data_IF_642714566630
#
_entry.id   IF_642714566630
#
_cell.length_a   1.000
_cell.length_b   1.000
_cell.length_c   1.000
_cell.angle_alpha   90.00
_cell.angle_beta   90.00
_cell.angle_gamma   90.00
#
_symmetry.space_group_name_H-M   'P 1'
#
loop_
_entity.id
_entity.type
_entity.pdbx_description
1 polymer ?
#
# COMPACT_ATOMS: atom_id res chain seq x y z
N UNK A 1 -2.87 -16.42 -6.88
CA UNK A 1 -3.61 -16.03 -6.56
C UNK A 1 -3.23 -15.87 -4.79
N UNK A 2 -3.42 -14.95 -4.08
CA UNK A 2 -2.75 -14.72 -2.57
C UNK A 2 -3.49 -14.64 -1.99
N UNK A 3 -5.40 -14.88 -2.27
CA UNK A 3 -6.53 -15.47 -1.33
C UNK A 3 -6.86 -16.25 -1.71
N UNK A 4 -7.41 -17.24 -1.26
CA UNK A 4 -7.88 -18.34 -1.39
C UNK A 4 -9.47 -17.58 -1.12
N UNK A 5 -9.74 -16.98 -2.38
CA UNK A 5 -11.29 -16.43 -2.39
C UNK A 5 -12.43 -17.67 -1.84
N UNK A 6 -11.90 -18.79 -2.43
CA UNK A 6 -13.29 -19.81 -2.13
C UNK A 6 -13.50 -20.41 -0.04
N UNK A 7 -12.28 -19.79 0.13
CA UNK A 7 -12.18 -19.73 1.88
C UNK A 7 -12.49 -18.68 2.32
N UNK A 8 -13.30 -17.78 2.22
CA UNK A 8 -13.57 -16.04 2.63
C UNK A 8 -14.49 -16.03 3.66
N UNK A 9 -15.39 -16.73 2.76
CA UNK A 9 -16.59 -17.00 4.06
C UNK A 9 -16.38 -17.24 5.38
N UNK A 10 -17.02 -16.00 5.79
CA UNK A 10 -17.11 -16.12 7.51
C UNK A 10 -15.75 -15.99 8.09
N UNK A 11 -14.94 -15.09 7.28
CA UNK A 11 -13.47 -14.59 7.30
C UNK A 11 -13.39 -13.41 7.99
N UNK A 12 -12.96 -13.09 9.10
CA UNK A 12 -12.50 -11.41 9.31
C UNK A 12 -11.30 -11.02 8.20
N UNK A 13 -11.80 -9.58 8.11
CA UNK A 13 -10.86 -8.47 6.79
C UNK A 13 -10.96 -7.71 6.98
N UNK A 14 -9.90 -7.19 7.33
CA UNK A 14 -9.39 -5.64 7.67
C UNK A 14 -9.13 -5.42 6.01
N UNK A 15 -9.45 -3.96 5.81
CA UNK A 15 -8.58 -3.17 4.87
C UNK A 15 -7.96 -1.79 5.27
N UNK A 16 -6.75 -1.70 5.36
CA UNK A 16 -6.49 -0.13 5.33
C UNK A 16 -6.25 0.83 4.16
N UNK A 17 -6.56 2.05 4.90
CA UNK A 17 -7.09 2.80 3.13
C UNK A 17 -7.70 2.65 1.81
N UNK A 18 -8.85 1.85 2.71
CA UNK A 18 -10.35 0.84 1.48
C UNK A 18 -10.44 2.47 0.44
N UNK A 19 -10.07 3.44 0.60
CA UNK A 19 -10.70 4.75 -0.55
C UNK A 19 -12.25 4.22 -0.61
N UNK A 20 -12.47 4.20 -2.10
CA UNK A 20 -14.06 4.04 -2.03
C UNK A 20 -14.70 2.34 -1.87
N UNK A 21 -13.79 1.66 -1.00
CA UNK A 21 -14.02 0.42 -0.08
C UNK A 21 -14.32 -1.00 -1.39
N UNK A 22 -14.29 -0.60 -2.68
CA UNK A 22 -14.58 -1.57 -3.88
C UNK A 22 -14.45 -2.81 -3.56
N UNK A 23 -13.25 -3.30 -2.89
CA UNK A 23 -12.32 -4.62 -2.35
C UNK A 23 -13.05 -4.90 -1.48
N UNK A 24 -13.37 -4.00 0.11
CA UNK A 24 -13.75 -4.91 1.00
C UNK A 24 -15.58 -5.36 0.32
N UNK A 25 -16.20 -4.39 -0.47
CA UNK A 25 -17.43 -5.01 -0.77
C UNK A 25 -17.71 -6.30 -1.43
N UNK A 26 -16.41 -6.71 -2.55
CA UNK A 26 -16.71 -7.42 -2.94
C UNK A 26 -16.04 -8.63 -1.75
N UNK A 27 -15.04 -8.68 -1.08
CA UNK A 27 -15.10 -9.93 -0.10
C UNK A 27 -16.34 -10.12 0.63
N UNK A 28 -17.41 -9.00 1.24
CA UNK A 28 -18.63 -9.14 1.99
C UNK A 28 -19.57 -10.35 1.05
N UNK A 29 -19.57 -9.55 -0.08
CA UNK A 29 -20.11 -10.29 -1.15
C UNK A 29 -20.14 -11.90 -1.30
N UNK A 30 -18.81 -12.39 -0.50
CA UNK A 30 -18.53 -13.20 -1.11
C UNK A 30 -18.15 -13.99 0.46
N UNK A 31 -19.27 -13.22 1.90
CA UNK A 31 -19.64 -13.40 3.15
C UNK A 31 -18.54 -12.94 4.04
N UNK A 32 -18.06 -13.04 3.51
CA UNK A 32 -16.61 -11.93 4.56
C UNK A 32 -17.14 -11.17 5.21
N UNK A 33 -16.68 -11.34 6.89
CA UNK A 33 -17.03 -9.63 7.81
C UNK A 33 -15.91 -8.78 7.60
N UNK A 34 -16.33 -7.48 7.01
CA UNK A 34 -15.50 -6.77 6.57
C UNK A 34 -14.98 -5.52 7.53
N UNK A 35 -14.04 -5.09 7.53
CA UNK A 35 -13.95 -3.97 8.02
C UNK A 35 -12.49 -3.02 6.97
N UNK A 36 -13.00 -1.34 7.56
CA UNK A 36 -11.90 -0.39 6.64
C UNK A 36 -11.51 0.57 7.57
N UNK A 37 -10.22 0.50 7.48
CA UNK A 37 -10.10 2.04 8.17
C UNK A 37 -9.10 3.04 7.07
N UNK A 38 -10.03 4.05 6.87
CA UNK A 38 -9.48 5.39 6.08
C UNK A 38 -9.18 6.53 6.64
N UNK A 39 -7.88 7.03 6.63
CA UNK A 39 -7.48 8.25 7.65
C UNK A 39 -7.93 9.23 6.88
N UNK A 40 -8.49 9.40 5.57
CA UNK A 40 -9.27 11.05 4.83
C UNK A 40 -10.50 10.80 5.17
N UNK A 41 -11.48 11.84 6.14
CA UNK A 41 -12.69 11.41 6.26
C UNK A 41 -13.71 11.64 4.80
N UNK A 42 -12.99 12.81 4.05
CA UNK A 42 -13.41 12.84 2.65
C UNK A 42 -13.48 11.75 1.62
N UNK A 43 -12.39 10.95 1.80
CA UNK A 43 -12.81 9.63 0.93
C UNK A 43 -13.43 8.39 1.91
N UNK A 44 -13.52 8.68 2.97
CA UNK A 44 -14.92 8.08 3.95
C UNK A 44 -16.19 8.29 3.51
N UNK A 45 -16.37 9.80 3.30
CA UNK A 45 -17.83 10.15 3.23
C UNK A 45 -18.14 9.56 2.13
N UNK A 46 -16.80 9.87 0.51
CA UNK A 46 -17.52 9.20 -0.80
C UNK A 46 -17.53 7.95 -0.55
N UNK A 47 -17.26 7.20 0.27
CA UNK A 47 -17.44 5.55 -0.34
C UNK A 47 -18.55 5.49 0.58
N UNK A 48 -19.36 5.87 1.60
CA UNK A 48 -20.34 5.72 2.00
C UNK A 48 -21.65 5.91 0.78
N UNK A 49 -21.64 7.09 0.54
CA UNK A 49 -22.08 7.84 -0.93
C UNK A 49 -22.14 6.67 -1.84
N UNK A 50 -20.98 6.31 -2.45
CA UNK A 50 -21.00 5.90 -3.85
C UNK A 50 -21.30 4.04 -3.56
N UNK A 51 -21.11 3.32 -2.48
CA UNK A 51 -21.34 2.08 -2.45
C UNK A 51 -22.69 1.40 -1.81
N UNK A 52 -23.60 2.27 -1.43
CA UNK A 52 -24.79 1.81 -0.42
C UNK A 52 -24.67 1.38 0.67
N UNK A 53 -22.68 1.04 1.87
CA UNK A 53 -22.06 0.41 2.43
C UNK A 53 -23.49 0.29 3.86
N UNK A 54 -24.13 0.14 3.52
CA UNK A 54 -25.34 0.26 5.31
C UNK A 54 -24.27 -1.24 6.10
N UNK A 55 -23.51 -1.83 5.50
CA UNK A 55 -23.46 -3.45 6.11
C UNK A 55 -22.32 -3.25 6.41
N UNK A 56 -21.38 -2.34 5.75
CA UNK A 56 -19.37 -2.82 6.03
C UNK A 56 -18.92 -1.42 7.55
N UNK A 57 -18.32 -2.43 8.27
CA UNK A 57 -18.04 -1.43 9.23
C UNK A 57 -16.66 -0.89 8.52
N UNK A 58 -17.06 0.69 8.68
CA UNK A 58 -16.12 1.83 8.17
C UNK A 58 -15.72 2.80 8.92
N UNK A 59 -14.17 2.96 9.81
CA UNK A 59 -13.91 3.64 10.60
C UNK A 59 -13.05 4.94 9.60
N UNK A 60 -12.86 5.88 10.43
CA UNK A 60 -11.87 7.18 10.32
C UNK A 60 -11.18 7.15 11.58
N UNK A 61 -9.71 6.83 10.66
CA UNK A 61 -8.72 6.63 11.35
C UNK A 61 -7.28 6.54 10.91
N UNK A 62 -6.62 6.48 11.89
CA UNK A 62 -4.84 6.75 10.90
C UNK A 62 -4.46 5.07 12.03
N UNK A 63 -3.77 3.99 11.33
CA UNK A 63 -3.66 2.94 11.91
C UNK A 63 -2.19 3.32 12.65
N UNK A 64 -1.56 4.31 12.54
CA UNK A 64 -0.09 4.58 13.33
C UNK A 64 -0.61 4.94 15.10
N UNK A 65 -2.25 5.19 15.02
CA UNK A 65 -2.34 6.03 16.19
C UNK A 65 -4.02 4.88 16.75
N UNK A 66 -3.52 3.82 18.16
CA UNK A 66 -4.29 3.38 17.85
C UNK A 66 -5.39 3.39 19.05
N UNK A 67 -5.45 4.90 19.46
CA UNK A 67 -6.80 5.59 19.98
C UNK A 67 -7.77 5.94 18.81
N UNK A 68 -7.30 6.26 17.53
CA UNK A 68 -8.14 6.46 16.44
C UNK A 68 -9.07 5.34 16.22
N UNK A 69 -8.78 4.12 16.61
CA UNK A 69 -9.50 2.60 16.24
C UNK A 69 -9.75 1.99 17.31
N UNK A 70 -9.80 2.67 18.33
CA UNK A 70 -9.72 1.77 19.69
C UNK A 70 -10.69 0.71 19.42
N UNK A 71 -12.20 0.79 19.37
CA UNK A 71 -12.66 -0.39 19.14
C UNK A 71 -12.69 -1.80 18.41
N UNK A 72 -11.39 -1.55 17.60
CA UNK A 72 -10.61 -2.79 17.15
C UNK A 72 -9.86 -3.39 17.82
N UNK A 73 -9.22 -2.73 19.26
CA UNK A 73 -8.15 -3.43 20.02
C UNK A 73 -8.55 -5.04 20.41
N UNK A 74 -9.39 -5.57 20.85
CA UNK A 74 -10.00 -6.58 21.07
C UNK A 74 -10.14 -7.50 19.74
N UNK A 75 -10.09 -7.02 18.51
CA UNK A 75 -10.49 -7.75 17.27
C UNK A 75 -9.48 -8.61 16.59
N UNK A 76 -9.04 -9.43 16.13
CA UNK A 76 -8.24 -10.19 15.21
C UNK A 76 -8.97 -10.50 14.11
N UNK A 77 -7.45 -10.69 13.32
CA UNK A 77 -8.57 -10.63 11.43
C UNK A 77 -7.47 -10.96 10.69
N UNK A 78 -8.42 -12.57 10.30
CA UNK A 78 -7.91 -13.67 9.02
C UNK A 78 -7.04 -12.78 8.33
N UNK A 79 -7.66 -11.99 7.56
CA UNK A 79 -6.76 -11.47 6.11
C UNK A 79 -6.73 -9.80 7.08
N UNK A 80 -5.85 -9.20 6.35
CA UNK A 80 -5.38 -7.98 6.61
C UNK A 80 -4.68 -7.23 5.71
N UNK A 81 -5.42 -6.40 4.79
CA UNK A 81 -5.01 -6.11 3.26
C UNK A 81 -4.57 -4.38 3.67
N UNK A 82 -3.29 -4.37 2.78
CA UNK A 82 -2.54 -2.80 2.74
C UNK A 82 -2.33 -2.64 1.81
N UNK A 83 -2.75 -2.28 0.50
CA UNK A 83 -2.61 -2.04 -1.02
C UNK A 83 -2.45 -0.48 -1.24
N UNK A 84 -1.12 -0.14 -1.89
CA UNK A 84 -1.04 1.32 -2.51
C UNK A 84 -1.29 2.20 -1.06
N UNK A 85 -0.70 1.82 0.03
CA UNK A 85 -1.56 2.55 1.22
C UNK A 85 0.43 2.95 2.10
N UNK A 86 0.80 1.97 1.91
CA UNK A 86 2.22 2.13 2.81
C UNK A 86 3.17 2.52 3.10
N UNK A 87 3.42 2.94 1.55
CA UNK A 87 4.27 3.90 1.09
C UNK A 87 4.24 5.23 1.64
N UNK A 88 2.93 5.99 1.79
CA UNK A 88 2.40 7.31 2.20
C UNK A 88 2.84 7.40 3.79
N UNK A 89 2.90 6.18 4.51
CA UNK A 89 2.83 6.25 6.38
C UNK A 89 4.21 6.78 6.35
N UNK A 90 4.79 7.60 7.14
CA UNK A 90 5.68 8.12 7.86
C UNK A 90 6.36 6.81 8.79
N UNK A 91 5.76 6.73 10.06
CA UNK A 91 5.88 5.64 10.61
C UNK A 91 5.42 4.02 10.31
N UNK A 92 6.10 3.67 9.35
CA UNK A 92 6.11 2.21 8.96
C UNK A 92 5.78 1.28 9.73
N UNK A 93 6.85 1.38 10.79
CA UNK A 93 7.67 0.27 11.83
C UNK A 93 6.22 0.48 12.48
N UNK A 94 5.95 1.63 13.28
CA UNK A 94 4.50 1.56 13.75
C UNK A 94 3.20 0.96 13.52
N UNK A 95 2.96 1.53 12.23
CA UNK A 95 1.98 0.57 11.41
C UNK A 95 1.99 -0.62 11.03
N UNK A 96 3.24 -0.96 10.80
CA UNK A 96 3.29 -2.34 10.78
C UNK A 96 3.09 -3.29 12.41
N UNK A 97 3.33 -3.02 13.04
CA UNK A 97 3.47 -3.32 14.86
C UNK A 97 2.31 -3.04 15.16
N UNK A 98 1.22 -1.70 14.19
CA UNK A 98 -0.04 -1.97 15.26
C UNK A 98 -1.14 -3.12 14.30
N UNK A 99 -0.65 -3.33 13.00
CA UNK A 99 -0.88 -5.01 11.94
C UNK A 99 -0.89 -6.22 12.83
N UNK A 100 0.59 -6.34 12.94
CA UNK A 100 0.90 -7.53 13.61
C UNK A 100 -0.26 -7.56 14.82
N UNK A 101 -0.24 -6.75 15.83
CA UNK A 101 -1.38 -6.86 16.69
C UNK A 101 -2.79 -6.95 16.18
N UNK A 102 -3.12 -6.39 15.53
CA UNK A 102 -4.75 -7.18 15.16
C UNK A 102 -4.38 -8.04 14.31
N UNK A 103 -3.33 -8.22 13.41
CA UNK A 103 -3.64 -10.02 12.71
C UNK A 103 -4.37 -11.12 13.94
N UNK A 104 -5.19 -12.34 13.70
CA UNK A 104 -4.89 -13.02 14.13
C UNK A 104 -3.61 -14.13 14.02
N UNK A 105 -3.68 -15.29 14.80
CA UNK A 105 -2.18 -16.23 14.74
C UNK A 105 -2.19 -16.88 13.42
N UNK A 106 -2.84 -17.56 12.88
CA UNK A 106 -3.24 -18.26 11.68
C UNK A 106 -3.20 -17.12 10.45
N UNK A 107 -3.82 -15.45 10.83
CA UNK A 107 -4.03 -15.05 10.01
C UNK A 107 -3.34 -14.63 8.86
N UNK A 108 -3.27 -13.96 7.63
CA UNK A 108 -2.35 -13.76 6.85
C UNK A 108 -2.39 -11.96 6.06
N UNK A 109 -1.59 -11.34 6.16
CA UNK A 109 -1.19 -9.94 5.91
C UNK A 109 -0.62 -9.94 4.50
N UNK A 110 -1.68 -8.75 3.76
CA UNK A 110 -1.18 -8.96 2.40
C UNK A 110 -0.83 -7.36 1.91
N UNK A 111 -0.02 -7.15 1.60
CA UNK A 111 0.84 -6.03 1.44
C UNK A 111 1.34 -5.54 -0.15
N UNK A 112 1.09 -4.69 -0.43
CA UNK A 112 1.40 -4.45 -1.93
C UNK A 112 1.88 -2.57 -1.81
N UNK A 113 3.10 -2.36 -2.77
CA UNK A 113 3.33 -1.16 -2.55
C UNK A 113 4.75 -0.71 -3.89
N UNK A 114 4.68 0.22 -4.66
CA UNK A 114 5.45 0.90 -5.36
C UNK A 114 6.69 1.38 -5.40
N UNK A 115 8.00 0.17 -4.71
CA UNK A 115 9.05 0.54 -4.12
C UNK A 115 9.75 1.96 -4.44
N UNK A 116 10.55 2.62 -3.24
CA UNK A 116 11.32 3.70 -3.66
C UNK A 116 11.80 4.52 -4.59
N UNK A 117 12.76 2.73 -5.56
CA UNK A 117 13.39 3.07 -6.47
C UNK A 117 12.59 2.76 -7.96
N UNK A 118 11.51 2.48 -7.95
CA UNK A 118 10.73 2.35 -9.14
C UNK A 118 10.77 3.79 -10.04
N UNK A 119 10.49 3.39 -11.20
CA UNK A 119 10.29 4.67 -12.59
C UNK A 119 9.77 5.72 -12.06
N UNK A 120 8.42 5.55 -11.05
CA UNK A 120 7.02 6.94 -10.96
C UNK A 120 6.52 6.35 -9.21
N UNK A 121 8.15 6.35 -8.32
CA UNK A 121 7.45 6.07 -7.14
C UNK A 121 7.41 7.76 -6.38
N UNK A 122 7.70 8.85 -7.04
CA UNK A 122 7.88 10.16 -6.37
C UNK A 122 5.98 10.75 -7.02
N UNK A 123 5.40 9.66 -7.37
CA UNK A 123 3.93 10.23 -8.09
C UNK A 123 4.20 11.01 -9.51
N UNK A 124 5.35 11.49 -9.76
CA UNK A 124 5.69 12.64 -11.09
C UNK A 124 4.58 12.11 -12.12
N UNK A 125 3.77 11.17 -12.25
CA UNK A 125 3.14 10.80 -13.12
C UNK A 125 1.69 11.83 -13.38
N UNK A 126 1.66 12.26 -12.11
CA UNK A 126 0.46 13.97 -11.97
C UNK A 126 0.72 15.13 -12.02
N UNK A 127 1.91 14.89 -12.83
CA UNK A 127 2.42 16.16 -13.33
C UNK A 127 1.60 16.35 -14.77
N UNK A 128 1.55 17.53 -15.25
CA UNK A 128 0.40 17.62 -16.38
C UNK A 128 1.73 18.08 -17.12
N UNK A 129 3.07 18.32 -17.19
CA UNK A 129 3.68 18.59 -18.30
C UNK A 129 4.63 17.21 -18.30
N UNK A 130 4.48 17.19 -19.75
CA UNK A 130 5.62 15.40 -20.03
C UNK A 130 6.93 15.40 -19.38
N UNK A 131 7.86 16.50 -19.30
CA UNK A 131 8.96 16.49 -18.91
C UNK A 131 8.85 16.16 -17.39
N UNK A 132 8.12 16.86 -16.93
CA UNK A 132 7.66 16.27 -15.56
C UNK A 132 7.48 14.81 -14.76
N UNK A 133 7.02 14.13 -16.36
CA UNK A 133 6.68 12.24 -16.33
C UNK A 133 8.11 11.91 -16.41
N UNK A 134 9.24 12.66 -16.39
CA UNK A 134 10.26 11.61 -16.73
C UNK A 134 10.74 10.49 -15.51
N UNK A 135 10.93 9.40 -15.80
CA UNK A 135 11.09 8.01 -14.82
C UNK A 135 12.07 8.72 -14.20
N UNK A 136 12.25 8.50 -13.11
CA UNK A 136 13.39 8.43 -12.08
C UNK A 136 13.76 9.57 -11.16
N UNK A 137 12.91 11.08 -12.12
CA UNK A 137 13.37 11.96 -11.66
C UNK A 137 13.36 12.37 -10.54
N UNK A 138 12.28 11.77 -9.29
CA UNK A 138 12.06 12.05 -7.78
C UNK A 138 12.99 10.99 -7.26
N UNK A 139 14.29 10.82 -8.01
CA UNK A 139 16.00 10.40 -7.23
C UNK A 139 16.40 11.61 -7.17
N UNK A 140 16.58 12.44 -7.97
CA UNK A 140 17.45 13.79 -7.84
C UNK A 140 17.33 14.00 -6.13
N UNK A 141 18.07 14.72 -6.15
CA UNK A 141 18.50 15.43 -4.79
C UNK A 141 17.10 16.48 -4.01
N UNK A 142 16.71 16.35 -3.18
CA UNK A 142 15.65 17.27 -3.13
C UNK A 142 15.99 18.83 -3.33
N UNK A 143 16.71 19.57 -3.04
CA UNK A 143 16.85 20.66 -3.78
C UNK A 143 16.76 21.06 -5.27
N UNK A 144 17.88 20.31 -5.93
CA UNK A 144 17.81 20.01 -7.08
C UNK A 144 16.19 19.39 -8.27
N UNK A 145 15.51 18.49 -7.29
CA UNK A 145 14.19 17.78 -7.72
C UNK A 145 13.18 19.23 -7.76
N UNK A 146 13.40 19.78 -6.46
CA UNK A 146 12.72 21.46 -6.37
C UNK A 146 12.40 22.35 -7.70
N UNK A 147 14.31 22.98 -7.54
CA UNK A 147 14.37 23.58 -8.99
C UNK A 147 13.72 22.95 -10.45
N UNK A 148 13.69 21.69 -10.62
CA UNK A 148 12.96 21.09 -11.83
C UNK A 148 11.84 21.21 -11.83
N UNK A 149 10.86 20.90 -10.91
CA UNK A 149 9.48 21.23 -11.00
C UNK A 149 9.15 22.47 -10.73
N UNK A 150 9.95 24.07 -10.06
CA UNK A 150 9.76 25.13 -10.57
C UNK A 150 9.75 25.94 -11.83
N UNK A 151 10.75 25.41 -12.53
CA UNK A 151 11.13 25.12 -13.52
C UNK A 151 10.37 25.14 -14.66
N UNK A 152 9.62 23.67 -14.18
CA UNK A 152 8.20 23.27 -14.94
C UNK A 152 7.08 24.31 -14.42
N UNK A 153 7.11 24.89 -14.05
CA UNK A 153 5.92 26.13 -13.22
C UNK A 153 4.79 25.15 -12.67
N UNK A 154 5.07 24.68 -11.93
CA UNK A 154 4.49 23.65 -10.92
C UNK A 154 4.18 24.60 -9.57
N UNK A 155 2.96 24.57 -9.23
CA UNK A 155 2.26 25.30 -8.16
C UNK A 155 3.10 24.85 -6.71
N UNK A 156 3.48 25.59 -5.88
CA UNK A 156 4.44 25.27 -4.81
C UNK A 156 3.66 24.25 -3.78
N UNK A 157 2.42 24.44 -3.62
CA UNK A 157 1.43 23.00 -2.95
C UNK A 157 1.70 21.71 -3.35
N UNK A 158 1.89 21.82 -5.13
CA UNK A 158 1.75 20.28 -5.66
C UNK A 158 3.52 20.11 -5.37
N UNK A 159 4.48 20.88 -5.34
CA UNK A 159 6.22 20.52 -5.26
C UNK A 159 5.35 20.27 -3.80
N UNK A 160 5.07 21.42 -2.99
CA UNK A 160 5.20 19.88 -1.65
C UNK A 160 4.94 19.03 -1.68
N UNK A 161 3.59 18.66 -1.80
CA UNK A 161 2.94 17.50 -2.50
C UNK A 161 4.23 16.12 -2.76
N UNK A 162 4.78 16.24 -4.03
CA UNK A 162 5.83 15.92 -4.45
C UNK A 162 7.05 15.38 -3.53
N UNK A 163 7.43 16.29 -3.13
CA UNK A 163 8.64 16.36 -2.08
C UNK A 163 8.61 15.30 -0.74
N UNK A 164 7.10 15.19 -0.13
CA UNK A 164 6.33 14.70 1.21
C UNK A 164 6.31 13.42 0.88
N UNK A 165 5.92 12.66 -0.84
CA UNK A 165 5.34 11.55 -1.52
C UNK A 165 6.71 11.27 -0.93
N UNK A 166 8.04 11.60 -1.76
CA UNK A 166 9.47 11.18 -1.99
C UNK A 166 9.94 10.74 -0.97
N UNK A 167 9.78 11.27 0.28
CA UNK A 167 10.50 11.31 1.79
C UNK A 167 9.77 10.14 2.83
N UNK A 168 8.48 10.02 2.28
CA UNK A 168 7.92 8.56 2.96
C UNK A 168 8.38 7.50 1.81
N UNK A 169 8.94 7.75 0.76
CA UNK A 169 9.11 5.96 -0.07
C UNK A 169 10.03 5.24 0.93
N UNK A 170 9.98 4.08 0.23
CA UNK A 170 10.19 2.97 1.20
C UNK A 170 11.20 1.42 0.47
N UNK A 171 12.31 1.02 -0.08
CA UNK A 171 12.43 -0.02 -0.46
C UNK A 171 12.07 -1.25 -0.59
N UNK A 172 12.32 -1.96 -1.48
CA UNK A 172 11.76 -3.70 -0.96
C UNK A 172 12.78 -4.03 0.22
N UNK A 173 14.16 -3.72 -0.17
CA UNK A 173 15.17 -4.33 1.33
C UNK A 173 14.97 -3.40 2.62
N UNK A 174 14.91 -2.32 2.69
CA UNK A 174 14.30 -1.71 4.03
C UNK A 174 12.87 -2.59 4.51
N UNK A 175 11.57 -2.42 3.69
CA UNK A 175 10.73 -3.10 4.07
C UNK A 175 11.02 -4.84 4.55
N UNK A 176 11.93 -5.87 3.55
CA UNK A 176 12.11 -6.72 4.29
C UNK A 176 12.28 -6.90 5.81
N UNK A 177 13.51 -5.67 6.16
CA UNK A 177 14.24 -5.74 7.23
C UNK A 177 12.83 -5.07 8.60
N UNK A 178 12.20 -4.58 8.32
CA UNK A 178 10.91 -4.30 8.99
C UNK A 178 10.18 -5.32 9.39
N UNK A 179 9.69 -6.46 8.17
CA UNK A 179 9.46 -7.45 8.56
C UNK A 179 9.90 -8.42 9.31
N UNK A 180 11.23 -8.77 8.94
CA UNK A 180 12.13 -9.64 10.02
C UNK A 180 12.36 -8.75 11.59
N UNK A 181 12.22 -8.02 11.73
CA UNK A 181 12.15 -7.15 13.17
C UNK A 181 10.91 -7.34 13.90
N UNK A 182 9.86 -7.49 13.44
CA UNK A 182 8.40 -7.17 13.90
C UNK A 182 8.04 -9.06 13.90
N UNK A 183 9.02 -9.80 13.34
CA UNK A 183 8.52 -11.45 13.32
C UNK A 183 7.98 -12.09 12.49
N UNK A 184 7.38 -11.33 11.28
CA UNK A 184 6.93 -11.48 10.64
C UNK A 184 7.56 -12.89 9.40
N UNK A 185 6.96 -14.08 9.34
CA UNK A 185 6.97 -14.65 8.28
C UNK A 185 6.60 -14.63 6.89
N UNK A 186 7.58 -14.40 5.72
CA UNK A 186 7.23 -14.06 4.42
C UNK A 186 6.91 -15.38 4.10
N UNK A 187 5.28 -15.59 3.39
CA UNK A 187 4.78 -16.56 2.62
C UNK A 187 5.22 -16.33 1.48
N UNK A 188 4.70 -15.04 0.98
CA UNK A 188 4.92 -15.11 -0.71
C UNK A 188 5.79 -13.86 -0.65
N UNK A 189 6.54 -13.71 -1.76
CA UNK A 189 6.93 -12.40 -2.16
C UNK A 189 6.77 -12.10 -3.93
N UNK A 190 6.46 -11.46 -4.55
CA UNK A 190 6.31 -11.27 -5.75
C UNK A 190 6.50 -9.76 -6.20
N UNK A 191 7.95 -9.46 -7.01
CA UNK A 191 8.68 -8.39 -7.42
C UNK A 191 7.94 -8.11 -8.64
N UNK A 192 7.08 -7.95 -9.47
CA UNK A 192 7.02 -7.28 -10.78
C UNK A 192 7.36 -6.11 -11.53
N UNK A 193 7.82 -6.17 -12.58
CA UNK A 193 8.49 -5.76 -13.57
C UNK A 193 7.33 -4.78 -14.40
N UNK A 194 6.27 -5.53 -14.83
CA UNK A 194 4.93 -5.06 -14.99
C UNK A 194 3.91 -5.56 -13.66
N UNK A 195 2.82 -4.63 -12.69
CA UNK A 195 2.19 -5.47 -11.68
C UNK A 195 1.48 -5.40 -12.63
N UNK A 196 0.20 -6.81 -11.90
CA UNK A 196 -1.04 -6.77 -12.31
C UNK A 196 -2.05 -5.51 -12.30
N UNK A 197 -2.12 -4.68 -11.77
CA UNK A 197 -2.37 -3.32 -12.14
C UNK A 197 -2.38 -2.55 -13.68
N UNK A 198 -1.32 -3.37 -13.86
CA UNK A 198 -0.91 -2.82 -15.69
C UNK A 198 -1.61 -3.23 -16.69
N UNK A 199 -2.48 -4.44 -15.85
CA UNK A 199 -3.15 -5.37 -17.07
C UNK A 199 -4.15 -4.21 -17.10
N UNK A 200 -4.84 -3.94 -16.41
CA UNK A 200 -6.30 -3.65 -16.57
C UNK A 200 -6.19 -2.05 -17.45
N UNK A 201 -4.84 -1.31 -17.04
CA UNK A 201 -4.95 0.15 -17.04
C UNK A 201 -4.15 0.97 -18.18
N UNK A 202 -3.13 0.00 -18.54
CA UNK A 202 -2.25 -0.43 -19.66
C UNK A 202 -2.40 -1.38 -20.64
N UNK A 203 -3.10 -2.05 -20.59
CA UNK A 203 -3.01 -3.67 -21.41
C UNK A 203 -1.35 -4.38 -21.90
N UNK A 204 -0.96 -3.89 -20.37
CA UNK A 204 0.42 -4.63 -20.48
C UNK A 204 0.45 -6.08 -19.74
N UNK A 205 1.30 -7.15 -20.13
CA UNK A 205 1.66 -8.63 -19.40
C UNK A 205 2.12 -8.30 -18.10
N UNK A 206 1.56 -9.30 -17.57
CA UNK A 206 1.76 -9.51 -15.70
C UNK A 206 3.15 -10.18 -16.53
N UNK A 207 4.28 -9.41 -15.70
CA UNK A 207 5.50 -9.42 -15.41
C UNK A 207 6.49 -9.50 -14.53
N UNK A 208 6.94 -10.95 -14.16
CA UNK A 208 7.86 -10.20 -12.79
C UNK A 208 8.77 -9.90 -13.37
N UNK A 209 9.88 -8.95 -12.27
CA UNK A 209 11.10 -8.78 -12.33
C UNK A 209 12.40 -9.83 -12.71
N UNK A 210 13.05 -10.14 -13.85
CA UNK A 210 13.76 -11.13 -13.99
C UNK A 210 15.10 -10.80 -13.16
N UNK A 211 15.71 -9.72 -12.67
CA UNK A 211 16.54 -9.29 -11.88
C UNK A 211 16.36 -9.25 -10.11
N UNK A 212 15.32 -10.31 -9.92
CA UNK A 212 14.94 -10.17 -8.39
C UNK A 212 15.84 -10.67 -7.57
N UNK A 213 16.96 -11.28 -7.76
CA UNK A 213 17.45 -11.78 -6.86
C UNK A 213 19.18 -11.19 -6.91
N UNK A 214 18.87 -10.05 -8.23
CA UNK A 214 20.41 -9.21 -8.33
C UNK A 214 19.80 -8.12 -7.29
N UNK A 215 20.71 -7.92 -6.37
CA UNK A 215 20.99 -6.31 -5.20
C UNK A 215 20.91 -5.30 -6.54
N UNK A 216 20.89 -4.20 -6.42
CA UNK A 216 20.55 -2.87 -7.01
C UNK A 216 19.79 -3.09 -7.78
N UNK A 217 19.09 -4.19 -9.13
CA UNK A 217 18.67 -4.05 -10.14
C UNK A 217 16.95 -4.37 -9.65
N UNK A 218 17.23 -5.73 -8.39
CA UNK A 218 15.80 -5.91 -7.96
C UNK A 218 15.35 -4.35 -7.53
N UNK A 219 15.73 -3.97 -6.57
CA UNK A 219 15.01 -2.12 -6.31
C UNK A 219 14.62 -1.59 -7.84
N UNK A 220 15.61 -1.45 -8.84
CA UNK A 220 15.22 -0.27 -9.93
C UNK A 220 14.08 -1.27 -10.57
N UNK A 221 13.97 -2.24 -10.96
CA UNK A 221 12.95 -2.78 -11.91
C UNK A 221 12.01 -3.71 -11.16
N UNK A 222 11.84 -3.18 -10.24
CA UNK A 222 10.66 -3.54 -9.51
C UNK A 222 9.63 -2.13 -9.41
N UNK A 223 8.59 -2.47 -10.01
CA UNK A 223 7.57 -1.41 -10.21
C UNK A 223 6.31 -1.66 -8.83
N UNK A 224 5.98 -2.57 -8.66
CA UNK A 224 5.40 -3.36 -7.57
C UNK A 224 5.82 -4.33 -6.85
N UNK A 225 5.86 -4.30 -5.55
CA UNK A 225 6.10 -5.23 -4.67
C UNK A 225 4.68 -5.88 -3.82
N UNK A 226 5.02 -6.91 -3.63
CA UNK A 226 3.91 -8.07 -3.22
C UNK A 226 4.32 -9.04 -2.06
N UNK A 227 3.85 -9.13 -1.18
CA UNK A 227 4.33 -9.41 -0.08
C UNK A 227 3.08 -10.30 0.60
N UNK A 228 2.75 -11.32 1.30
CA UNK A 228 2.01 -12.03 2.11
C UNK A 228 2.58 -12.57 3.33
N UNK A 229 2.28 -12.02 4.08
CA UNK A 229 3.11 -12.12 6.10
C UNK A 229 2.16 -13.41 6.51
N UNK A 230 2.67 -14.34 7.59
CA UNK A 230 1.96 -14.74 8.11
C UNK A 230 3.18 -13.81 9.50
N UNK A 231 2.81 -13.98 11.15
CA UNK A 231 3.25 -14.39 12.62
C UNK A 231 4.21 -15.50 12.65
N UNK A 232 5.54 -15.34 12.23
CA UNK A 232 6.54 -16.07 12.90
C UNK A 232 6.01 -17.20 14.14
N UNK A 233 5.91 -18.28 13.93
CA UNK A 233 5.92 -19.28 15.33
C UNK A 233 6.77 -19.26 15.86
N UNK A 234 6.39 -19.39 17.28
CA UNK A 234 7.79 -19.14 18.59
C UNK A 234 8.11 -20.58 18.40
#
# INVERSE_FOLDING_TARGET
DFFEIQQIKNKSVLEIGPAEAGLLKFFKEKGADCTGIELSPLRFSHSKLLNNLNNLKLLTGDICDKQSYKELNNHKYDYIIIRDVIEHIDDKFNALKNLYDLLSDEGKLFISFPPKYCPYAGHQQTIKNNLGKLPYIHLLPNVLYKIFLSLLKHPKEAIGYLLATKSTRISVTEMKKIFIELNFSIKKSNLYFFRPAYKFRFNLPILKNPFSKIPVLNEIFTNGALFVLKKKKS
#
